data_IF_302193181591
#
_entry.id   IF_302193181591
#
_cell.length_a   1.000
_cell.length_b   1.000
_cell.length_c   1.000
_cell.angle_alpha   90.00
_cell.angle_beta   90.00
_cell.angle_gamma   90.00
#
_symmetry.space_group_name_H-M   'P 1'
#
loop_
_entity.id
_entity.type
_entity.pdbx_description
1 polymer ?
#
# COMPACT_ATOMS: atom_id res chain seq x y z
N UNK A 1 -2.41 26.04 -26.79
CA UNK A 1 -2.78 24.62 -27.96
C UNK A 1 -2.76 23.59 -27.14
N UNK A 2 -1.33 23.21 -26.45
CA UNK A 2 -1.20 22.34 -25.76
C UNK A 2 -2.06 21.28 -24.35
N UNK A 3 -1.96 22.56 -23.41
CA UNK A 3 -3.38 22.28 -22.12
C UNK A 3 -4.11 21.70 -22.80
N UNK A 4 -4.71 22.23 -23.95
CA UNK A 4 -6.27 21.83 -23.94
C UNK A 4 -5.88 20.36 -25.59
N UNK A 5 -4.76 20.28 -25.92
CA UNK A 5 -4.96 18.90 -26.59
C UNK A 5 -3.44 18.20 -26.37
N UNK A 6 -3.44 17.48 -25.39
CA UNK A 6 -2.49 16.59 -24.00
C UNK A 6 -3.14 15.63 -24.61
N UNK A 7 -3.69 14.65 -25.46
CA UNK A 7 -3.64 13.32 -25.31
C UNK A 7 -2.83 12.68 -26.36
N UNK A 8 -2.52 11.42 -25.80
CA UNK A 8 -2.30 10.38 -26.88
C UNK A 8 -2.34 10.63 -28.56
N UNK A 9 -3.41 11.01 -28.79
CA UNK A 9 -3.17 11.61 -30.00
C UNK A 9 -2.77 12.19 -30.83
N UNK A 10 -1.86 13.39 -30.19
CA UNK A 10 -1.77 15.00 -30.14
C UNK A 10 0.78 14.25 -30.31
N UNK A 11 0.60 13.58 -29.97
CA UNK A 11 1.91 12.83 -29.06
C UNK A 11 2.13 11.64 -28.99
N UNK A 12 2.42 10.70 -30.32
CA UNK A 12 3.04 9.04 -30.43
C UNK A 12 4.12 8.70 -29.52
N UNK A 13 4.86 9.78 -28.91
CA UNK A 13 5.69 9.22 -27.43
C UNK A 13 4.83 8.61 -26.78
N UNK A 14 3.35 9.16 -26.34
CA UNK A 14 2.54 8.28 -25.28
C UNK A 14 1.74 7.16 -25.93
N UNK A 15 2.20 6.58 -26.80
CA UNK A 15 2.05 5.31 -27.21
C UNK A 15 3.01 4.27 -27.35
N UNK A 16 4.28 4.69 -27.10
CA UNK A 16 5.04 3.76 -27.71
C UNK A 16 5.74 2.78 -25.92
N UNK A 17 6.45 2.03 -26.61
CA UNK A 17 7.01 0.80 -25.51
C UNK A 17 7.83 1.43 -24.52
N UNK A 18 8.42 2.64 -24.72
CA UNK A 18 9.22 3.65 -23.65
C UNK A 18 8.23 4.67 -23.53
N UNK A 19 6.70 4.80 -23.98
CA UNK A 19 5.76 5.88 -23.51
C UNK A 19 5.53 5.74 -22.18
N UNK A 20 5.73 4.52 -21.73
CA UNK A 20 5.20 4.37 -20.04
C UNK A 20 5.55 4.82 -19.14
N UNK A 21 7.14 4.98 -19.18
CA UNK A 21 7.75 5.83 -18.30
C UNK A 21 7.86 7.63 -18.72
N UNK A 22 7.56 7.61 -19.92
CA UNK A 22 7.66 9.30 -20.57
C UNK A 22 6.15 9.80 -20.11
N UNK A 23 5.21 9.04 -20.02
CA UNK A 23 4.04 9.66 -19.66
C UNK A 23 3.65 10.23 -18.27
N UNK A 24 4.15 9.71 -17.31
CA UNK A 24 4.04 9.99 -15.75
C UNK A 24 4.81 11.61 -16.24
N UNK A 25 5.75 11.69 -15.79
CA UNK A 25 6.89 12.60 -16.70
C UNK A 25 6.36 13.91 -17.32
N UNK A 26 5.51 13.56 -18.34
CA UNK A 26 5.15 14.66 -19.28
C UNK A 26 3.86 15.49 -18.57
N UNK A 27 2.92 14.59 -17.65
CA UNK A 27 1.55 14.85 -17.10
C UNK A 27 2.44 15.77 -15.50
N UNK A 28 3.39 15.26 -15.11
CA UNK A 28 4.27 16.01 -14.27
C UNK A 28 4.44 17.49 -14.46
N UNK A 29 5.18 17.47 -15.75
CA UNK A 29 5.73 18.58 -16.24
C UNK A 29 4.50 19.60 -16.61
N UNK A 30 2.73 19.04 -17.15
CA UNK A 30 1.91 20.02 -17.71
C UNK A 30 1.19 20.10 -16.41
N UNK A 31 0.93 19.88 -15.36
CA UNK A 31 0.26 20.11 -14.33
C UNK A 31 1.40 21.22 -13.33
N UNK A 32 2.45 21.27 -13.34
CA UNK A 32 3.58 22.49 -12.53
C UNK A 32 2.88 23.25 -14.17
N UNK A 33 2.64 23.27 -14.97
CA UNK A 33 2.41 24.14 -15.64
C UNK A 33 1.33 25.19 -15.44
N UNK A 34 0.21 23.98 -15.81
CA UNK A 34 -1.20 24.25 -15.24
C UNK A 34 -1.27 25.29 -13.62
N UNK A 35 -0.84 24.94 -13.02
CA UNK A 35 -0.34 25.72 -11.31
C UNK A 35 0.59 26.28 -11.01
N UNK A 36 1.57 26.71 -12.46
CA UNK A 36 2.58 27.97 -12.36
C UNK A 36 1.59 29.38 -12.38
N UNK A 37 0.43 30.10 -12.51
CA UNK A 37 -0.13 30.84 -12.81
C UNK A 37 -1.50 30.04 -12.03
N UNK A 38 -2.20 31.73 -11.96
CA UNK A 38 -3.65 30.97 -11.29
C UNK A 38 -4.89 30.77 -11.71
N UNK A 39 -4.49 29.53 -12.07
CA UNK A 39 -5.55 29.00 -12.70
C UNK A 39 -6.77 28.73 -12.69
N UNK A 40 -7.66 29.37 -12.95
CA UNK A 40 -9.38 29.45 -12.93
C UNK A 40 -9.93 28.17 -12.90
N UNK A 41 -10.99 27.51 -12.53
CA UNK A 41 -11.59 26.59 -12.66
C UNK A 41 -12.08 26.36 -14.33
N UNK A 42 -12.36 27.10 -14.91
CA UNK A 42 -12.40 26.65 -15.76
C UNK A 42 -11.29 26.18 -16.71
N UNK A 43 -10.20 26.66 -16.73
CA UNK A 43 -9.12 26.10 -17.40
C UNK A 43 -9.00 24.76 -16.57
N UNK A 44 -8.79 24.70 -15.46
CA UNK A 44 -8.64 23.32 -14.96
C UNK A 44 -9.49 22.35 -15.21
N UNK A 45 -11.11 23.05 -15.62
CA UNK A 45 -12.38 21.68 -15.89
C UNK A 45 -12.00 21.47 -17.54
N UNK A 46 -11.46 22.53 -18.89
CA UNK A 46 -11.26 22.45 -19.80
C UNK A 46 -9.81 21.22 -19.82
N UNK A 47 -8.81 21.34 -18.98
CA UNK A 47 -7.28 20.81 -19.06
C UNK A 47 -8.22 19.06 -18.61
N UNK A 48 -9.13 18.63 -17.87
CA UNK A 48 -9.27 17.62 -16.94
C UNK A 48 -10.15 16.84 -18.10
N UNK A 49 -10.89 17.24 -19.26
CA UNK A 49 -11.88 16.80 -20.34
C UNK A 49 -11.40 15.50 -21.04
N UNK A 50 -10.36 15.88 -21.45
CA UNK A 50 -9.98 14.45 -21.87
C UNK A 50 -9.79 13.06 -20.58
N UNK A 51 -9.40 13.34 -19.41
CA UNK A 51 -9.39 12.17 -18.86
C UNK A 51 -10.64 11.60 -18.15
N UNK A 52 -11.62 12.78 -18.07
CA UNK A 52 -12.81 12.68 -17.64
C UNK A 52 -13.74 11.51 -19.04
N UNK A 53 -13.12 12.11 -20.25
CA UNK A 53 -13.90 11.31 -21.30
C UNK A 53 -13.41 9.43 -21.01
N UNK A 54 -11.95 9.63 -20.99
CA UNK A 54 -11.92 8.06 -20.87
C UNK A 54 -12.38 7.61 -19.78
N UNK A 55 -12.66 7.90 -18.47
CA UNK A 55 -12.84 7.38 -17.17
C UNK A 55 -14.48 6.83 -17.08
N UNK A 56 -15.02 8.46 -17.71
CA UNK A 56 -16.48 8.03 -18.37
C UNK A 56 -16.54 6.72 -18.89
N UNK A 57 -16.02 6.05 -20.07
CA UNK A 57 -16.02 4.91 -20.37
C UNK A 57 -15.49 3.97 -19.84
N UNK A 58 -15.12 4.11 -18.92
CA UNK A 58 -14.31 2.86 -18.07
C UNK A 58 -15.67 2.27 -17.30
N UNK A 59 -16.23 3.59 -16.43
CA UNK A 59 -17.34 3.45 -15.46
C UNK A 59 -18.28 2.91 -16.15
N UNK A 60 -18.51 3.15 -17.94
CA UNK A 60 -20.11 2.02 -18.10
C UNK A 60 -19.93 1.07 -18.46
N UNK A 61 -18.49 0.32 -18.58
CA UNK A 61 -18.44 -1.13 -18.06
C UNK A 61 -18.94 -1.78 -17.01
N UNK A 62 -19.95 -2.40 -17.34
CA UNK A 62 -21.06 -2.97 -16.32
C UNK A 62 -20.38 -4.20 -15.33
N UNK A 63 -19.54 -5.08 -16.30
CA UNK A 63 -18.88 -6.75 -15.90
C UNK A 63 -17.81 -6.58 -15.63
N UNK A 64 -17.35 -7.56 -14.51
CA UNK A 64 -15.39 -7.67 -14.52
C UNK A 64 -15.27 -7.96 -15.98
N UNK A 65 -15.80 -9.28 -16.89
CA UNK A 65 -15.69 -9.56 -17.78
C UNK A 65 -15.37 -8.52 -18.95
N UNK A 66 -16.04 -6.93 -18.96
CA UNK A 66 -16.02 -6.24 -20.22
C UNK A 66 -14.63 -5.73 -19.63
N UNK A 67 -14.03 -5.19 -18.43
CA UNK A 67 -12.84 -4.75 -17.48
C UNK A 67 -11.50 -5.46 -18.10
N UNK A 68 -11.77 -7.19 -18.22
CA UNK A 68 -10.89 -7.91 -18.17
C UNK A 68 -10.27 -7.90 -20.09
N UNK A 69 -11.29 -7.17 -21.27
CA UNK A 69 -10.35 -6.91 -22.50
C UNK A 69 -8.94 -6.48 -22.23
N UNK A 70 -8.23 -6.55 -23.04
CA UNK A 70 -6.63 -6.00 -23.42
C UNK A 70 -6.78 -4.75 -23.67
N UNK A 71 -7.77 -4.33 -24.41
CA UNK A 71 -8.13 -2.60 -25.15
C UNK A 71 -8.30 -1.72 -23.61
N UNK A 72 -9.09 -2.58 -22.66
CA UNK A 72 -9.67 -1.81 -21.56
C UNK A 72 -8.63 -1.72 -20.53
N UNK A 73 -7.57 -2.76 -20.78
CA UNK A 73 -6.02 -2.81 -19.65
C UNK A 73 -5.61 -2.22 -20.01
N UNK A 74 -5.47 -1.62 -21.28
CA UNK A 74 -4.06 -0.79 -21.66
C UNK A 74 -4.75 0.99 -21.52
N UNK A 75 -5.79 0.48 -21.80
CA UNK A 75 -6.41 2.23 -21.72
C UNK A 75 -6.26 2.94 -20.28
N UNK A 76 -6.88 2.21 -19.38
CA UNK A 76 -6.85 1.46 -17.73
C UNK A 76 -5.16 1.87 -17.54
N UNK A 77 -4.18 1.29 -18.45
CA UNK A 77 -2.84 1.44 -17.54
C UNK A 77 -2.51 2.69 -18.19
N UNK A 78 -2.62 3.67 -19.33
CA UNK A 78 -2.49 4.83 -19.63
C UNK A 78 -2.65 5.75 -18.82
N UNK A 79 -3.88 6.02 -18.33
CA UNK A 79 -4.99 6.71 -17.97
C UNK A 79 -4.43 7.13 -16.83
N UNK A 80 -4.33 5.41 -15.49
CA UNK A 80 -3.84 5.70 -14.53
C UNK A 80 -2.05 6.75 -14.21
N UNK A 81 -0.97 6.28 -14.83
CA UNK A 81 -0.40 6.91 -15.36
C UNK A 81 0.00 7.95 -15.72
N UNK A 82 -0.96 8.45 -16.10
CA UNK A 82 -1.07 10.40 -16.82
C UNK A 82 -1.69 10.96 -14.91
N UNK A 83 -2.62 10.27 -14.77
CA UNK A 83 -3.05 11.06 -12.96
C UNK A 83 -1.90 10.53 -12.30
N UNK A 84 -1.35 9.87 -12.65
CA UNK A 84 -0.33 9.42 -11.25
C UNK A 84 0.40 10.96 -11.34
N UNK A 85 0.62 11.15 -12.39
CA UNK A 85 1.79 12.09 -13.04
C UNK A 85 1.21 13.37 -12.95
N UNK A 86 0.27 13.73 -13.18
CA UNK A 86 -0.69 15.16 -12.84
C UNK A 86 -0.92 15.25 -11.55
N UNK A 87 -1.09 13.94 -10.50
CA UNK A 87 -1.44 14.93 -9.02
C UNK A 87 -0.02 14.45 -8.16
N UNK A 88 1.44 14.29 -8.94
CA UNK A 88 2.84 14.48 -7.60
C UNK A 88 3.00 15.60 -7.80
N UNK A 89 3.23 16.43 -8.59
CA UNK A 89 3.87 17.49 -8.09
C UNK A 89 2.63 18.80 -7.84
N UNK A 90 1.62 18.25 -7.54
CA UNK A 90 0.40 19.35 -6.44
C UNK A 90 0.87 19.13 -5.23
N UNK A 91 1.32 20.72 -4.37
CA UNK A 91 2.08 20.49 -3.44
C UNK A 91 1.16 21.54 -2.31
N UNK A 92 -0.03 22.15 -2.67
CA UNK A 92 -0.93 23.05 -1.85
C UNK A 92 -2.32 22.18 -1.18
N UNK A 93 -3.31 22.71 -0.66
CA UNK A 93 -4.21 22.29 0.03
C UNK A 93 -5.13 22.36 -0.84
N UNK A 94 -5.41 23.62 -1.61
CA UNK A 94 -6.19 23.90 -3.01
C UNK A 94 -6.16 23.73 -3.99
N UNK A 95 -5.26 23.16 -4.12
CA UNK A 95 -4.65 22.01 -6.18
C UNK A 95 -5.55 21.30 -6.06
N UNK A 96 -4.89 20.25 -4.74
CA UNK A 96 -5.33 19.04 -4.75
C UNK A 96 -6.93 18.99 -4.19
N UNK A 97 -7.73 20.00 -3.92
CA UNK A 97 -8.98 19.72 -3.47
C UNK A 97 -9.54 19.67 -4.60
N UNK A 98 -9.35 20.49 -5.71
CA UNK A 98 -9.63 20.58 -7.12
C UNK A 98 -9.53 19.38 -7.77
N UNK A 99 -8.58 18.89 -7.44
CA UNK A 99 -8.37 17.33 -8.45
C UNK A 99 -9.48 16.38 -6.96
N UNK A 100 -9.24 16.37 -5.58
CA UNK A 100 -10.49 16.02 -5.25
C UNK A 100 -11.71 16.13 -4.94
N UNK A 101 -12.17 16.49 -5.42
CA UNK A 101 -13.52 17.02 -6.13
C UNK A 101 -14.23 16.92 -7.46
N UNK A 102 -12.83 16.43 -8.47
CA UNK A 102 -13.25 15.96 -9.80
C UNK A 102 -13.37 14.55 -9.76
N UNK A 103 -12.33 13.65 -8.63
CA UNK A 103 -12.17 12.51 -8.45
C UNK A 103 -13.12 11.62 -7.86
N UNK A 104 -13.45 12.49 -6.78
CA UNK A 104 -14.41 11.65 -5.59
C UNK A 104 -15.63 12.49 -5.71
N UNK A 105 -16.50 11.27 -5.49
CA UNK A 105 -17.16 9.83 -5.52
C UNK A 105 -17.05 9.23 -6.24
N UNK A 106 -17.02 9.68 -7.59
CA UNK A 106 -17.68 9.09 -9.39
C UNK A 106 -16.28 8.43 -9.87
N UNK A 107 -15.42 8.33 -9.66
CA UNK A 107 -14.40 8.19 -10.69
C UNK A 107 -13.39 6.84 -9.33
N UNK A 108 -13.74 7.28 -8.23
CA UNK A 108 -12.98 5.82 -7.45
C UNK A 108 -13.44 4.72 -7.75
N UNK A 109 -14.40 4.49 -8.05
CA UNK A 109 -14.79 2.81 -8.28
C UNK A 109 -14.28 2.51 -9.52
N UNK A 110 -13.50 3.56 -10.02
CA UNK A 110 -12.81 2.78 -11.52
C UNK A 110 -11.44 1.73 -11.12
N UNK A 111 -11.30 2.16 -9.97
CA UNK A 111 -9.98 1.62 -9.27
C UNK A 111 -10.32 0.40 -9.05
N UNK A 112 -11.49 0.26 -8.34
CA UNK A 112 -12.00 -0.82 -6.96
C UNK A 112 -12.18 -2.09 -9.01
N UNK A 113 -12.97 -1.74 -10.12
CA UNK A 113 -13.13 -2.29 -11.19
C UNK A 113 -12.32 -2.90 -11.50
N UNK A 114 -10.65 -2.16 -11.97
CA UNK A 114 -9.80 -2.40 -12.47
C UNK A 114 -8.93 -3.10 -11.29
N UNK A 115 -8.87 -3.45 -10.06
CA UNK A 115 -8.04 -3.98 -9.10
C UNK A 115 -9.29 -5.59 -9.20
N UNK A 116 -10.58 -5.21 -9.24
CA UNK A 116 -11.24 -6.88 -9.06
C UNK A 116 -10.92 -8.06 -10.36
N UNK A 117 -11.05 -7.03 -11.48
CA UNK A 117 -10.54 -7.50 -12.57
C UNK A 117 -8.96 -8.30 -13.22
N UNK A 118 -7.98 -7.44 -12.63
CA UNK A 118 -6.88 -7.23 -12.91
C UNK A 118 -5.95 -7.43 -11.41
N UNK A 119 -6.21 -8.33 -11.02
CA UNK A 119 -5.50 -8.11 -9.55
C UNK A 119 -3.97 -8.87 -9.73
N UNK A 120 -3.80 -9.62 -10.85
CA UNK A 120 -2.26 -10.05 -10.93
C UNK A 120 -1.87 -9.42 -11.97
N UNK A 121 -2.10 -8.51 -12.94
CA UNK A 121 -1.27 -8.02 -13.36
C UNK A 121 -0.73 -6.47 -13.11
N UNK A 122 -0.13 -6.17 -14.36
CA UNK A 122 0.74 -5.01 -13.92
C UNK A 122 -0.15 -3.78 -14.04
N UNK A 123 -1.28 -3.52 -14.27
CA UNK A 123 -2.46 -3.01 -14.45
C UNK A 123 -2.45 -2.42 -12.70
N UNK A 124 -2.98 -3.37 -11.71
CA UNK A 124 -2.96 -3.27 -10.43
C UNK A 124 -2.33 -3.00 -9.66
N UNK A 125 -1.27 -2.96 -10.18
CA UNK A 125 0.20 -1.95 -9.74
C UNK A 125 0.13 -0.99 -10.22
N UNK A 126 -0.19 -0.30 -10.67
CA UNK A 126 -0.43 1.23 -11.63
C UNK A 126 -1.46 1.68 -10.89
N UNK A 127 -2.95 1.28 -11.04
CA UNK A 127 -3.97 1.56 -9.86
C UNK A 127 -3.18 2.42 -8.26
N UNK A 128 -2.57 0.75 -7.94
CA UNK A 128 -2.31 0.74 -6.61
C UNK A 128 -1.37 2.29 -6.17
N UNK A 129 -0.26 2.09 -7.14
CA UNK A 129 0.63 3.04 -7.29
C UNK A 129 -0.12 4.78 -7.60
N UNK A 130 -1.24 4.72 -8.63
CA UNK A 130 -1.57 6.06 -8.33
C UNK A 130 -2.14 6.76 -6.83
N UNK A 131 -3.27 5.66 -6.63
CA UNK A 131 -3.52 5.43 -5.44
C UNK A 131 -2.77 6.17 -4.12
N UNK A 132 -1.39 5.02 -3.75
CA UNK A 132 -0.31 5.38 -3.09
C UNK A 132 0.22 6.99 -2.89
N UNK A 133 -0.46 7.70 -4.38
CA UNK A 133 0.50 9.06 -4.84
C UNK A 133 -0.74 9.93 -4.52
N UNK A 134 -2.17 9.39 -4.47
CA UNK A 134 -3.04 10.02 -3.92
C UNK A 134 -3.71 10.39 -2.57
N UNK A 135 -3.06 9.12 -1.62
CA UNK A 135 -2.61 9.63 -0.12
C UNK A 135 -2.10 9.86 0.36
N UNK A 136 -0.50 10.49 -0.13
CA UNK A 136 0.65 11.40 0.54
C UNK A 136 0.36 12.55 0.57
N UNK A 137 0.82 12.94 1.95
CA UNK A 137 0.16 14.05 2.67
C UNK A 137 1.68 14.90 2.33
N UNK A 138 2.11 14.63 0.74
CA UNK A 138 3.00 15.72 0.88
C UNK A 138 3.15 17.50 1.08
N UNK A 139 4.16 17.84 1.55
CA UNK A 139 3.93 19.45 1.12
C UNK A 139 2.72 19.90 2.43
N UNK A 140 2.05 18.96 3.21
CA UNK A 140 1.01 19.28 3.61
C UNK A 140 -0.29 19.84 2.91
N UNK A 141 -0.27 19.32 1.78
CA UNK A 141 -1.68 19.23 0.98
C UNK A 141 -2.70 18.88 0.92
N UNK A 142 -2.65 17.20 2.49
CA UNK A 142 -3.62 16.80 3.00
C UNK A 142 -4.53 17.49 4.43
N UNK A 143 -4.50 18.64 4.63
CA UNK A 143 -4.27 19.46 5.57
C UNK A 143 -5.59 20.09 5.74
N UNK A 144 -6.50 19.16 6.30
CA UNK A 144 -7.80 19.67 6.53
C UNK A 144 -8.65 20.56 8.25
N UNK A 145 -9.36 20.92 7.76
CA UNK A 145 -10.02 21.69 8.82
C UNK A 145 -10.39 20.12 9.79
N UNK A 146 -10.43 20.85 11.41
CA UNK A 146 -10.95 19.69 11.95
C UNK A 146 -12.37 19.25 12.37
N UNK A 147 -13.58 20.28 11.62
CA UNK A 147 -15.05 20.12 11.13
C UNK A 147 -14.94 19.42 9.43
N UNK A 148 -14.14 18.74 8.72
CA UNK A 148 -13.74 18.49 7.60
C UNK A 148 -13.88 17.00 7.73
N UNK A 149 -14.86 16.64 7.08
CA UNK A 149 -14.83 14.80 6.56
C UNK A 149 -13.75 14.58 5.73
N UNK A 150 -13.18 15.56 4.87
CA UNK A 150 -12.43 15.09 3.72
C UNK A 150 -11.56 13.80 3.72
N UNK A 151 -10.70 14.25 4.95
CA UNK A 151 -9.95 12.88 6.02
C UNK A 151 -10.18 11.53 5.68
N UNK A 152 -11.43 11.80 6.39
CA UNK A 152 -12.59 10.23 6.57
C UNK A 152 -12.56 9.72 5.02
N UNK A 153 -13.40 10.45 4.34
CA UNK A 153 -13.58 10.16 2.95
C UNK A 153 -12.69 9.44 2.60
N UNK A 154 -11.44 10.01 2.34
CA UNK A 154 -10.40 9.62 1.52
C UNK A 154 -10.27 8.25 1.99
N UNK A 155 -9.99 8.02 3.47
CA UNK A 155 -9.60 6.54 4.18
C UNK A 155 -10.71 5.88 4.04
N UNK A 156 -11.97 6.07 3.68
CA UNK A 156 -13.33 4.97 3.31
C UNK A 156 -12.98 4.21 2.01
N UNK A 157 -12.17 4.94 1.10
CA UNK A 157 -11.93 4.54 -0.17
C UNK A 157 -10.70 3.96 -0.63
N UNK A 158 -9.83 4.48 0.27
CA UNK A 158 -8.43 3.37 0.65
C UNK A 158 -8.89 2.40 1.26
N UNK A 159 -9.70 1.76 2.63
CA UNK A 159 -10.17 0.83 2.78
C UNK A 159 -10.50 -0.01 2.15
N UNK A 160 -11.46 0.55 1.10
CA UNK A 160 -12.35 -0.24 -0.13
C UNK A 160 -11.37 -0.76 -0.92
N UNK A 161 -10.05 -0.16 -1.23
CA UNK A 161 -9.07 -0.03 -2.19
C UNK A 161 -7.95 -1.15 -1.56
N UNK A 162 -7.96 -1.32 -0.42
CA UNK A 162 -6.58 -2.39 0.33
C UNK A 162 -7.43 -3.29 0.34
N UNK A 163 -9.05 -3.74 0.68
CA UNK A 163 -9.46 -4.90 0.76
C UNK A 163 -9.99 -5.40 -0.25
N UNK A 164 -10.19 -4.62 -1.96
CA UNK A 164 -10.38 -5.33 -2.91
C UNK A 164 -8.91 -6.15 -3.58
N UNK A 165 -7.69 -5.15 -3.44
CA UNK A 165 -6.84 -5.78 -3.86
C UNK A 165 -6.41 -7.06 -2.94
N UNK A 166 -6.28 -7.13 -1.41
CA UNK A 166 -6.24 -8.49 -0.69
C UNK A 166 -7.16 -9.91 -1.14
N UNK A 167 -8.36 -9.28 -1.22
CA UNK A 167 -9.37 -10.33 -1.68
C UNK A 167 -9.02 -10.91 -3.21
N UNK A 168 -8.33 -10.70 -3.81
CA UNK A 168 -7.78 -10.71 -5.18
C UNK A 168 -7.83 -12.42 -5.21
N UNK A 169 -8.05 -13.56 -5.87
CA UNK A 169 -7.28 -14.83 -6.21
C UNK A 169 -6.23 -14.88 -5.86
N UNK A 170 -5.17 -14.01 -6.56
CA UNK A 170 -3.89 -14.12 -6.72
C UNK A 170 -3.24 -13.78 -4.97
N UNK A 171 -3.71 -13.38 -4.21
CA UNK A 171 -3.22 -13.18 -3.05
C UNK A 171 -3.32 -14.63 -2.50
N UNK A 172 -4.79 -15.67 -2.18
CA UNK A 172 -4.79 -17.17 -1.76
C UNK A 172 -3.83 -18.25 -2.38
N UNK A 173 -3.06 -17.72 -3.45
CA UNK A 173 -2.15 -18.79 -4.42
C UNK A 173 -1.27 -19.17 -3.95
N UNK A 174 -0.60 -18.25 -3.20
CA UNK A 174 0.40 -18.57 -2.08
C UNK A 174 0.58 -19.81 -1.45
N UNK A 175 -0.64 -19.99 -0.91
CA UNK A 175 -0.90 -21.02 0.08
C UNK A 175 -0.71 -22.68 -0.56
N UNK A 176 -1.29 -22.53 -2.13
CA UNK A 176 -1.40 -23.48 -2.90
C UNK A 176 -0.07 -23.41 -3.66
N UNK A 177 1.12 -22.91 -4.05
CA UNK A 177 1.95 -22.46 -4.66
C UNK A 177 3.02 -23.53 -3.77
N UNK A 178 3.30 -22.90 -2.37
CA UNK A 178 4.27 -23.93 -1.72
C UNK A 178 3.90 -25.22 -1.24
N UNK A 179 2.85 -25.96 -1.19
CA UNK A 179 2.37 -27.34 -1.65
C UNK A 179 3.01 -27.99 -2.58
N UNK A 180 3.56 -27.03 -3.89
CA UNK A 180 3.69 -27.72 -4.96
C UNK A 180 5.01 -27.28 -5.48
N UNK A 181 5.85 -26.85 -4.33
CA UNK A 181 7.42 -26.45 -4.70
C UNK A 181 8.41 -27.15 -3.77
N UNK A 182 7.40 -28.59 -3.04
CA UNK A 182 8.29 -29.66 -2.67
C UNK A 182 8.08 -30.55 -3.89
N UNK A 183 7.24 -29.93 -5.01
CA UNK A 183 7.32 -31.11 -5.78
C UNK A 183 8.68 -30.87 -6.94
N UNK A 184 8.95 -29.90 -6.97
CA UNK A 184 10.39 -29.39 -7.36
C UNK A 184 11.25 -30.50 -7.75
N UNK A 185 11.37 -31.60 -6.88
CA UNK A 185 11.64 -33.02 -7.29
C UNK A 185 11.29 -34.14 -7.97
N UNK A 186 10.09 -33.44 -8.69
CA UNK A 186 9.44 -34.64 -9.47
C UNK A 186 9.23 -34.10 -11.20
N UNK A 187 9.55 -32.69 -10.92
CA UNK A 187 9.34 -32.09 -12.29
C UNK A 187 10.56 -31.82 -13.04
N UNK A 188 11.72 -32.92 -12.88
CA UNK A 188 12.33 -33.15 -13.93
C UNK A 188 11.67 -34.07 -15.20
N UNK A 189 10.68 -34.52 -15.38
CA UNK A 189 10.33 -35.85 -16.13
C UNK A 189 8.97 -35.05 -16.91
N UNK A 190 8.40 -34.18 -16.86
CA UNK A 190 7.18 -33.41 -17.27
C UNK A 190 7.48 -32.60 -18.37
N UNK A 191 7.93 -32.35 -19.68
CA UNK A 191 7.97 -31.34 -20.33
C UNK A 191 6.57 -30.55 -20.89
N UNK A 192 5.49 -31.42 -21.30
CA UNK A 192 4.02 -30.86 -21.87
C UNK A 192 2.89 -30.76 -20.73
N UNK A 193 3.06 -30.82 -19.81
CA UNK A 193 2.15 -30.80 -18.83
C UNK A 193 1.52 -29.58 -18.37
N UNK A 194 -0.12 -29.17 -18.67
CA UNK A 194 -0.42 -27.95 -18.15
C UNK A 194 -0.32 -27.15 -16.67
N UNK A 195 0.17 -27.99 -15.83
CA UNK A 195 0.20 -27.98 -14.86
C UNK A 195 1.98 -26.80 -14.44
N UNK A 196 2.66 -27.54 -15.65
CA UNK A 196 3.89 -26.80 -15.75
C UNK A 196 3.86 -25.21 -16.48
N UNK A 197 3.29 -25.31 -17.22
CA UNK A 197 3.01 -23.72 -17.61
C UNK A 197 1.62 -23.14 -16.99
N UNK A 198 1.18 -23.46 -16.34
CA UNK A 198 0.51 -22.78 -14.70
C UNK A 198 1.54 -22.78 -13.73
N UNK A 199 2.51 -23.48 -13.47
CA UNK A 199 3.63 -23.11 -12.48
C UNK A 199 4.66 -22.26 -13.36
N UNK A 200 4.91 -22.06 -14.14
CA UNK A 200 5.93 -21.34 -14.44
C UNK A 200 5.01 -19.26 -15.08
N UNK A 201 4.06 -19.88 -15.33
CA UNK A 201 2.86 -18.45 -15.11
C UNK A 201 2.83 -17.58 -13.60
N UNK A 202 3.16 -18.59 -12.61
CA UNK A 202 2.81 -18.08 -11.53
C UNK A 202 4.04 -17.69 -10.97
N UNK A 203 5.36 -18.47 -11.39
CA UNK A 203 6.69 -17.84 -11.00
C UNK A 203 6.90 -16.42 -11.66
N UNK A 204 6.12 -16.11 -12.38
CA UNK A 204 6.49 -15.15 -13.72
C UNK A 204 5.09 -13.56 -12.82
N UNK A 205 4.72 -13.88 -12.07
CA UNK A 205 3.50 -13.16 -11.48
C UNK A 205 4.02 -12.83 -10.16
N UNK A 206 5.20 -13.45 -9.57
CA UNK A 206 5.44 -13.26 -7.77
C UNK A 206 5.86 -11.77 -7.91
N UNK A 207 7.01 -11.06 -8.56
CA UNK A 207 7.26 -9.96 -8.59
C UNK A 207 6.44 -8.57 -8.45
N UNK A 208 5.19 -8.66 -9.61
CA UNK A 208 4.61 -7.83 -9.64
C UNK A 208 3.49 -8.07 -8.26
N UNK A 209 2.75 -9.09 -7.93
CA UNK A 209 2.39 -9.12 -6.57
C UNK A 209 3.07 -8.65 -5.61
N UNK A 210 4.53 -8.96 -5.43
CA UNK A 210 4.67 -8.74 -4.56
C UNK A 210 5.03 -7.25 -4.23
N UNK A 211 5.36 -6.45 -5.53
CA UNK A 211 4.63 -4.98 -5.42
C UNK A 211 3.96 -4.66 -5.27
N UNK A 212 2.70 -5.52 -6.00
CA UNK A 212 1.43 -4.70 -5.48
C UNK A 212 1.56 -5.00 -3.57
N UNK A 213 1.86 -5.63 -2.68
CA UNK A 213 1.56 -5.81 -1.57
C UNK A 213 2.72 -4.95 -0.92
N UNK A 214 3.70 -4.64 -1.61
CA UNK A 214 4.41 -3.33 -0.87
C UNK A 214 3.78 -2.24 -1.22
N UNK A 215 2.86 -1.71 -2.47
CA UNK A 215 2.73 -0.67 -2.72
C UNK A 215 1.12 -0.57 -1.87
N UNK A 216 0.59 -1.59 -1.28
CA UNK A 216 -0.16 -1.99 -0.23
C UNK A 216 0.57 -1.33 1.19
N UNK A 217 1.23 -1.54 1.28
CA UNK A 217 1.93 -0.97 2.83
C UNK A 217 2.28 -0.16 3.15
N UNK A 218 2.67 0.80 1.71
CA UNK A 218 3.02 2.36 1.24
C UNK A 218 2.02 3.26 1.57
N UNK A 219 0.53 2.52 1.31
CA UNK A 219 -0.38 3.10 1.18
C UNK A 219 -0.73 3.56 2.56
N UNK A 220 -0.89 2.41 3.46
CA UNK A 220 -0.94 2.43 4.52
C UNK A 220 -0.37 3.42 5.64
N UNK A 221 1.16 3.01 5.37
CA UNK A 221 1.84 3.67 6.05
C UNK A 221 1.83 5.55 5.55
N UNK A 222 1.47 5.68 4.47
CA UNK A 222 0.95 7.02 4.18
C UNK A 222 -0.22 7.50 4.69
N UNK A 223 -1.27 6.82 4.68
CA UNK A 223 -2.21 7.55 5.20
C UNK A 223 -2.39 7.25 7.01
N UNK A 224 -1.76 6.81 7.33
CA UNK A 224 -1.33 6.68 8.73
C UNK A 224 -0.35 7.69 9.29
N UNK A 225 0.86 7.69 8.84
CA UNK A 225 1.64 9.35 8.70
C UNK A 225 1.02 10.49 8.64
N UNK A 226 0.04 10.56 7.90
CA UNK A 226 -0.21 11.60 7.00
C UNK A 226 -0.31 13.15 8.08
N UNK A 227 -1.31 12.41 8.54
CA UNK A 227 -1.73 13.17 10.15
C UNK A 227 -3.24 14.08 9.48
N UNK A 228 -3.78 13.39 8.63
CA UNK A 228 -5.35 13.99 8.28
C UNK A 228 -6.42 13.12 8.14
N UNK A 229 -6.38 11.88 9.07
CA UNK A 229 -7.30 11.20 9.32
C UNK A 229 -7.76 11.25 10.46
N UNK A 230 -8.13 11.45 11.30
CA UNK A 230 -8.76 11.23 12.25
C UNK A 230 -8.96 10.12 13.60
N UNK A 231 -8.19 8.78 13.07
CA UNK A 231 -8.47 7.48 13.65
C UNK A 231 -9.65 7.15 14.50
N UNK A 232 -9.46 7.84 15.66
CA UNK A 232 -10.21 7.33 17.06
C UNK A 232 -11.85 7.68 16.05
N UNK A 233 -12.16 8.73 15.39
CA UNK A 233 -13.91 9.09 14.38
C UNK A 233 -14.08 7.58 14.30
N UNK A 234 -13.66 6.65 14.11
CA UNK A 234 -14.08 5.71 13.03
C UNK A 234 -14.56 4.56 14.20
N UNK A 235 -14.24 4.17 15.24
CA UNK A 235 -14.68 3.76 16.40
C UNK A 235 -16.02 3.97 17.07
N UNK A 236 -16.20 5.97 17.13
CA UNK A 236 -17.14 6.56 17.93
C UNK A 236 -18.42 6.27 16.56
N UNK A 237 -18.24 6.15 15.51
CA UNK A 237 -19.56 6.08 14.57
C UNK A 237 -19.40 4.55 13.98
N UNK A 238 -18.89 3.35 14.38
CA UNK A 238 -18.97 2.17 14.26
C UNK A 238 -18.49 2.18 12.96
N UNK A 239 -17.87 2.78 12.29
CA UNK A 239 -17.00 2.77 10.72
C UNK A 239 -16.11 2.04 10.94
N UNK A 240 -16.48 0.41 10.11
CA UNK A 240 -15.23 -0.35 9.65
C UNK A 240 -14.52 -0.46 9.19
N UNK A 241 -14.20 1.12 8.31
CA UNK A 241 -12.74 1.09 7.20
C UNK A 241 -11.41 0.94 8.10
N UNK A 242 -11.51 1.48 9.10
CA UNK A 242 -9.79 1.37 9.61
C UNK A 242 -9.61 -0.25 10.14
N UNK A 243 -11.00 -1.08 10.19
CA UNK A 243 -10.63 -2.21 10.61
C UNK A 243 -10.28 -2.99 9.47
N UNK A 244 -11.62 -3.09 8.18
CA UNK A 244 -11.10 -3.50 7.11
C UNK A 244 -9.78 -3.26 6.73
N UNK A 245 -9.34 -2.07 6.64
CA UNK A 245 -7.60 -1.68 5.99
C UNK A 245 -6.69 -2.41 6.59
N UNK A 246 -6.62 -2.86 8.24
CA UNK A 246 -5.83 -3.89 8.90
C UNK A 246 -6.27 -4.63 8.65
N UNK A 247 -7.16 -5.73 8.92
CA UNK A 247 -6.95 -6.88 8.18
C UNK A 247 -7.16 -7.30 6.97
N UNK A 248 -7.02 -6.43 5.55
CA UNK A 248 -6.79 -6.23 4.46
C UNK A 248 -4.98 -6.62 4.33
N UNK A 249 -4.45 -5.93 4.92
CA UNK A 249 -2.96 -5.41 5.07
C UNK A 249 -2.59 -6.87 6.23
N UNK A 250 -2.88 -7.23 7.09
CA UNK A 250 -2.55 -8.57 7.84
C UNK A 250 -2.88 -9.91 7.30
N UNK A 251 -4.00 -9.65 6.62
CA UNK A 251 -4.15 -10.74 5.39
C UNK A 251 -2.72 -11.24 4.37
N UNK A 252 -2.63 -9.78 3.65
CA UNK A 252 -1.50 -9.64 2.75
C UNK A 252 0.20 -10.55 3.53
N UNK A 253 -0.22 -9.59 4.81
CA UNK A 253 1.13 -10.37 5.63
C UNK A 253 1.03 -11.38 6.04
N UNK A 254 0.10 -12.57 6.23
CA UNK A 254 0.41 -14.00 6.03
C UNK A 254 0.41 -14.69 5.38
N UNK A 255 -0.75 -14.06 3.99
CA UNK A 255 -0.06 -14.76 3.05
C UNK A 255 1.48 -14.65 2.47
N UNK A 256 2.21 -13.54 2.88
CA UNK A 256 3.37 -13.41 2.35
C UNK A 256 4.35 -14.23 3.35
N UNK A 257 5.20 -15.32 2.97
CA UNK A 257 5.96 -16.27 3.51
C UNK A 257 7.28 -15.25 4.12
N UNK A 258 7.65 -15.49 5.33
CA UNK A 258 8.50 -14.73 5.88
C UNK A 258 9.85 -14.46 4.69
N UNK A 259 10.17 -15.35 4.44
CA UNK A 259 11.48 -15.87 3.33
C UNK A 259 11.49 -15.00 1.88
N UNK A 260 10.49 -14.87 1.59
CA UNK A 260 10.21 -14.00 0.51
C UNK A 260 9.64 -12.74 0.91
N UNK A 261 9.59 -12.14 2.15
CA UNK A 261 9.25 -10.74 3.14
C UNK A 261 10.25 -10.28 3.15
N UNK A 262 11.65 -11.24 3.04
CA UNK A 262 12.96 -10.55 3.57
C UNK A 262 13.71 -11.00 2.17
N UNK A 263 13.23 -11.62 1.42
CA UNK A 263 14.26 -11.52 0.09
C UNK A 263 14.15 -10.76 -0.48
N UNK A 264 12.76 -10.00 -0.86
CA UNK A 264 12.61 -8.78 -2.22
C UNK A 264 12.75 -7.46 -1.12
N UNK A 265 14.13 -6.66 -1.33
CA UNK A 265 14.00 -5.50 -0.73
C UNK A 265 13.14 -4.36 -0.64
N UNK A 266 12.22 -4.34 -1.96
CA UNK A 266 11.18 -3.01 -1.97
C UNK A 266 9.88 -3.35 -0.99
N UNK A 267 10.06 -4.99 -1.06
CA UNK A 267 8.49 -5.46 -0.03
C UNK A 267 8.88 -4.98 1.43
N UNK A 268 10.10 -5.85 1.51
CA UNK A 268 11.29 -5.55 3.05
C UNK A 268 10.62 -3.83 3.95
N UNK A 269 11.52 -3.30 2.64
CA UNK A 269 10.91 -1.68 3.29
C UNK A 269 9.90 -1.33 3.20
N UNK A 270 8.79 -1.68 2.55
CA UNK A 270 7.38 -1.24 2.82
C UNK A 270 7.31 -1.85 3.86
N UNK A 271 7.13 -3.15 3.95
CA UNK A 271 6.83 -3.95 5.28
C UNK A 271 7.51 -3.01 6.50
N UNK A 272 8.52 -3.03 6.78
CA UNK A 272 9.15 -2.03 7.94
C UNK A 272 8.82 -0.87 8.09
N UNK A 273 8.41 -0.02 6.82
CA UNK A 273 7.84 1.60 7.14
C UNK A 273 6.16 1.56 7.61
N UNK A 274 6.06 0.05 7.04
CA UNK A 274 4.35 0.19 7.58
C UNK A 274 4.52 -0.21 9.66
N UNK A 275 5.10 -1.40 9.68
CA UNK A 275 5.32 -1.80 11.24
C UNK A 275 6.05 -0.65 11.76
N UNK A 276 6.95 -0.02 11.71
CA UNK A 276 7.58 1.03 12.56
C UNK A 276 6.28 2.07 12.47
N UNK A 277 5.13 2.83 12.05
CA UNK A 277 4.00 3.70 11.94
C UNK A 277 2.95 2.54 12.15
N UNK A 278 2.81 1.67 12.79
CA UNK A 278 1.39 0.88 12.93
C UNK A 278 1.52 1.02 14.13
N UNK A 279 2.89 0.41 14.82
CA UNK A 279 3.55 0.01 16.37
C UNK A 279 3.61 1.38 16.67
N UNK A 280 4.07 2.51 16.60
CA UNK A 280 4.43 3.49 17.61
C UNK A 280 2.80 4.08 18.24
N UNK A 281 1.34 4.12 17.53
CA UNK A 281 0.24 4.34 18.36
C UNK A 281 -1.10 3.39 18.11
N UNK A 282 -1.12 3.05 16.65
CA UNK A 282 -2.05 2.48 16.44
C UNK A 282 -2.40 1.32 16.83
N UNK A 283 -1.19 0.41 16.48
CA UNK A 283 -0.73 -0.74 17.19
C UNK A 283 -1.64 -0.71 18.53
N UNK A 284 -1.36 0.01 19.86
CA UNK A 284 -1.64 0.24 21.33
C UNK A 284 -3.86 0.75 21.14
N UNK A 285 -3.68 1.25 20.21
CA UNK A 285 -5.38 1.80 20.34
C UNK A 285 -6.31 0.00 19.60
N UNK A 286 -5.42 -0.55 19.03
CA UNK A 286 -6.09 -2.18 19.09
C UNK A 286 -6.35 -2.90 20.11
N UNK A 287 -8.41 -3.15 19.65
CA UNK A 287 -9.02 -3.44 21.03
C UNK A 287 -8.30 -5.30 20.97
N UNK A 288 -7.67 -6.13 19.94
CA UNK A 288 -7.18 -7.27 19.69
C UNK A 288 -6.39 -7.23 18.53
N UNK A 289 -5.74 -8.14 18.88
CA UNK A 289 -5.18 -8.74 16.97
C UNK A 289 -5.05 -10.25 17.77
N UNK A 290 -4.74 -10.44 16.05
CA UNK A 290 -4.50 -12.26 15.97
C UNK A 290 -2.97 -12.48 16.30
N UNK A 291 -2.98 -14.15 16.82
CA UNK A 291 -1.93 -14.15 17.41
C UNK A 291 -1.07 -14.56 16.24
N UNK A 292 -1.78 -15.37 14.91
CA UNK A 292 -0.42 -15.25 14.31
C UNK A 292 0.20 -14.11 13.63
N UNK A 293 -0.67 -13.32 13.13
CA UNK A 293 -0.34 -12.03 12.53
C UNK A 293 0.97 -11.33 13.74
N UNK A 294 0.88 -11.48 15.13
CA UNK A 294 1.71 -10.68 15.76
C UNK A 294 2.90 -11.39 15.82
N UNK A 295 2.87 -13.35 15.73
CA UNK A 295 4.28 -14.17 15.60
C UNK A 295 4.45 -13.67 14.38
N UNK A 296 3.98 -13.72 13.15
CA UNK A 296 5.09 -13.36 12.26
C UNK A 296 5.28 -12.02 11.91
N UNK A 297 4.94 -10.77 12.78
CA UNK A 297 5.52 -9.79 13.17
C UNK A 297 6.67 -9.43 13.69
N UNK A 298 7.12 -10.51 15.27
CA UNK A 298 7.69 -10.47 15.90
C UNK A 298 9.08 -11.25 14.98
N UNK A 299 8.99 -12.53 14.34
CA UNK A 299 9.72 -13.39 13.79
C UNK A 299 10.54 -12.35 12.56
N UNK A 300 9.84 -11.39 11.71
CA UNK A 300 9.69 -10.15 10.67
C UNK A 300 11.09 -9.68 11.56
N UNK A 301 10.69 -8.60 12.61
CA UNK A 301 11.27 -7.93 13.66
C UNK A 301 12.76 -8.73 14.15
N UNK A 302 12.79 -9.64 14.29
CA UNK A 302 13.92 -10.43 14.39
C UNK A 302 15.12 -10.52 13.33
N UNK A 303 14.38 -10.87 12.19
CA UNK A 303 15.38 -10.86 10.78
C UNK A 303 15.61 -9.95 10.74
N UNK A 304 14.47 -8.46 10.53
CA UNK A 304 15.13 -7.29 10.06
C UNK A 304 16.10 -6.39 11.23
N UNK A 305 16.76 -6.40 12.59
CA UNK A 305 17.32 -6.31 13.18
C UNK A 305 18.95 -6.30 13.10
N UNK A 306 18.94 -8.03 11.85
CA UNK A 306 20.18 -8.53 10.93
C UNK A 306 20.46 -8.33 10.10
N UNK A 307 19.48 -6.86 9.66
CA UNK A 307 19.67 -6.63 8.33
C UNK A 307 20.39 -5.73 7.77
N UNK A 308 21.24 -5.84 6.79
CA UNK A 308 22.50 -4.65 6.13
C UNK A 308 21.55 -3.55 5.96
N UNK A 309 20.29 -3.13 5.19
CA UNK A 309 20.11 -2.08 4.89
C UNK A 309 19.71 -1.48 6.19
N UNK A 310 20.32 -0.07 6.56
CA UNK A 310 20.33 0.58 7.80
C UNK A 310 19.00 1.18 7.82
N UNK A 311 18.01 1.26 6.71
CA UNK A 311 16.48 1.98 6.96
C UNK A 311 15.30 0.87 7.52
N UNK A 312 15.75 -0.49 7.13
CA UNK A 312 15.66 -2.11 7.44
C UNK A 312 15.43 -1.99 9.18
N UNK A 313 17.06 -2.06 9.51
CA UNK A 313 17.37 -1.99 10.74
C UNK A 313 16.56 -0.73 11.98
N UNK A 314 16.73 0.17 11.54
CA UNK A 314 16.42 1.25 12.05
C UNK A 314 14.85 0.96 12.84
N UNK A 315 13.90 0.68 11.84
CA UNK A 315 12.60 0.81 11.58
C UNK A 315 12.15 -0.72 12.42
N UNK A 316 13.04 -1.81 12.44
CA UNK A 316 12.75 -2.90 13.26
C UNK A 316 12.91 -2.67 14.24
N UNK A 317 14.02 -2.18 14.94
CA UNK A 317 14.63 -1.43 16.14
C UNK A 317 13.18 -0.41 17.00
N UNK A 318 12.76 0.50 16.05
CA UNK A 318 11.96 1.42 16.31
C UNK A 318 10.48 0.74 17.05
N UNK A 319 10.70 -0.47 16.17
CA UNK A 319 9.05 -1.10 16.57
C UNK A 319 9.58 -2.20 17.52
N UNK A 320 10.44 -2.57 18.06
CA UNK A 320 11.17 -3.22 19.71
C UNK A 320 10.59 -2.08 20.25
N UNK A 321 11.47 -1.21 20.27
CA UNK A 321 10.96 0.26 21.28
C UNK A 321 9.87 0.86 21.51
N UNK A 322 8.63 1.06 20.27
CA UNK A 322 7.22 1.34 20.65
C UNK A 322 7.04 0.26 21.51
N UNK A 323 7.25 -1.07 21.23
CA UNK A 323 6.33 -2.61 21.92
C UNK A 323 7.14 -1.92 23.25
N UNK A 324 8.31 -2.06 23.77
CA UNK A 324 8.58 -2.22 24.63
C UNK A 324 8.40 -0.44 25.62
N UNK A 325 8.42 0.19 25.23
CA UNK A 325 7.94 1.61 25.77
C UNK A 325 6.28 1.23 26.41
N UNK A 326 5.33 0.64 25.91
CA UNK A 326 4.21 0.94 25.84
C UNK A 326 3.57 -0.46 26.95
N UNK A 327 4.42 -1.24 26.81
CA UNK A 327 4.39 -2.10 27.97
C UNK A 327 4.58 -1.86 29.48
N UNK A 328 6.19 -1.23 29.40
CA UNK A 328 6.38 -0.29 30.61
C UNK A 328 5.90 0.42 30.93
N UNK A 329 4.90 1.28 30.17
CA UNK A 329 3.97 2.23 30.69
C UNK A 329 2.73 1.60 31.18
N UNK A 330 2.26 0.50 30.47
CA UNK A 330 1.24 -0.50 30.79
C UNK A 330 1.45 -0.84 32.43
N UNK A 331 2.68 -1.33 32.66
CA UNK A 331 3.21 -1.71 34.05
C UNK A 331 3.24 -1.10 35.00
N UNK A 332 3.63 0.66 35.00
CA UNK A 332 3.25 0.87 36.04
C UNK A 332 2.29 1.47 36.40
N UNK A 333 1.20 1.67 35.17
CA UNK A 333 -0.32 1.92 35.25
C UNK A 333 -1.05 0.99 36.01
N UNK A 334 -0.53 -0.05 35.60
CA UNK A 334 -0.75 -1.46 37.02
C UNK A 334 -0.84 -1.34 38.28
N UNK A 335 0.03 -0.70 38.64
CA UNK A 335 0.78 -0.31 40.13
C UNK A 335 -0.31 0.80 40.63
N UNK A 336 -0.70 1.51 39.55
CA UNK A 336 -1.94 2.60 40.27
C UNK A 336 -3.17 2.68 40.28
N UNK A 337 -3.22 1.87 39.47
CA UNK A 337 -5.03 1.73 38.95
C UNK A 337 -5.33 0.33 38.33
N UNK A 338 -6.31 -0.65 38.88
CA UNK A 338 -7.10 -2.02 38.29
C UNK A 338 -6.85 -1.89 36.68
N UNK A 339 -5.89 -2.11 35.51
CA UNK A 339 -6.64 -1.75 34.40
C UNK A 339 -7.05 -3.33 33.55
N UNK A 340 -7.72 -2.52 32.27
CA UNK A 340 -7.64 -4.29 31.87
C UNK A 340 -6.78 -4.68 31.43
N UNK A 341 -5.82 -5.85 31.48
CA UNK A 341 -4.73 -6.22 30.53
C UNK A 341 -4.85 -6.03 28.86
N UNK A 342 -4.07 -4.99 28.77
CA UNK A 342 -3.82 -4.80 27.13
C UNK A 342 -4.12 -6.57 26.23
N UNK A 343 -4.17 -6.92 25.22
CA UNK A 343 -3.64 -8.04 24.29
C UNK A 343 -2.44 -8.16 24.36
N UNK A 344 -1.60 -7.35 23.78
CA UNK A 344 -0.10 -6.99 23.89
C UNK A 344 0.55 -7.70 25.34
N UNK A 345 0.35 -7.38 26.23
CA UNK A 345 0.67 -7.88 27.35
C UNK A 345 0.76 -9.08 27.88
N UNK A 346 -0.99 -9.42 27.26
CA UNK A 346 -1.21 -11.14 27.71
C UNK A 346 -0.37 -11.98 26.81
N UNK A 347 0.01 -11.61 25.11
CA UNK A 347 0.98 -12.28 24.48
C UNK A 347 2.34 -12.40 24.82
N UNK A 348 3.06 -11.05 25.30
CA UNK A 348 4.27 -11.26 25.46
C UNK A 348 4.44 -11.98 27.20
N UNK A 349 2.98 -12.21 27.87
CA UNK A 349 3.07 -12.99 29.29
C UNK A 349 3.30 -14.79 28.57
N UNK A 350 2.28 -14.68 27.51
CA UNK A 350 1.88 -15.68 26.65
C UNK A 350 3.16 -16.75 25.90
N UNK A 351 3.89 -16.08 25.28
CA UNK A 351 4.79 -16.40 24.15
C UNK A 351 6.23 -15.82 25.01
N UNK A 352 6.71 -16.35 25.58
CA UNK A 352 7.75 -16.01 26.58
C UNK A 352 9.03 -15.72 26.26
N UNK A 353 9.20 -16.49 24.83
CA UNK A 353 10.35 -16.89 23.74
C UNK A 353 10.34 -15.70 23.33
N UNK A 354 9.83 -14.41 22.79
CA UNK A 354 9.58 -13.65 22.32
C UNK A 354 10.75 -12.03 22.84
N UNK A 355 10.50 -11.85 23.68
CA UNK A 355 11.49 -11.01 24.33
C UNK A 355 12.81 -11.49 24.17
N UNK A 356 13.32 -12.42 24.78
CA UNK A 356 14.30 -12.79 24.76
C UNK A 356 15.27 -13.48 23.24
N UNK A 357 14.37 -13.62 22.65
CA UNK A 357 14.60 -13.48 21.11
C UNK A 357 15.01 -12.43 20.09
N UNK A 358 14.28 -11.32 20.36
CA UNK A 358 14.73 -10.00 20.25
C UNK A 358 15.79 -9.43 20.74
N UNK A 359 15.66 -9.26 21.97
CA UNK A 359 16.93 -8.83 23.24
C UNK A 359 18.24 -9.49 22.36
N UNK A 360 18.46 -10.87 22.50
CA UNK A 360 19.67 -11.72 22.38
C UNK A 360 19.87 -11.54 20.83
N UNK A 361 18.83 -11.20 19.88
CA UNK A 361 18.98 -10.47 18.46
C UNK A 361 19.68 -9.30 18.68
N UNK A 362 19.11 -8.32 18.78
CA UNK A 362 19.64 -6.51 19.05
C UNK A 362 21.23 -6.92 19.59
N UNK A 363 21.04 -7.53 20.65
CA UNK A 363 22.52 -8.06 21.55
C UNK A 363 24.27 -8.28 20.37
N UNK A 364 23.59 -9.16 19.99
CA UNK A 364 24.20 -9.80 19.08
C UNK A 364 24.72 -9.17 18.04
N UNK A 365 23.75 -7.97 17.04
CA UNK A 365 24.25 -7.49 16.41
C UNK A 365 24.87 -6.37 16.84
N UNK A 366 24.58 -5.51 18.17
CA UNK A 366 25.53 -4.30 18.79
C UNK A 366 27.18 -4.92 19.40
N UNK A 367 27.47 -6.15 19.58
CA UNK A 367 28.33 -6.75 20.25
C UNK A 367 29.46 -7.47 19.07
N UNK A 368 28.83 -8.24 18.34
CA UNK A 368 29.51 -8.72 17.17
C UNK A 368 29.65 -8.24 15.57
N UNK A 369 28.51 -7.55 15.13
CA UNK A 369 28.42 -7.00 14.00
C UNK A 369 29.31 -5.59 13.89
N UNK A 370 30.16 -5.10 12.98
CA UNK A 370 30.77 -3.86 12.89
C UNK A 370 30.19 -3.17 11.83
N UNK A 371 28.90 -2.54 12.54
CA UNK A 371 28.00 -1.59 11.87
C UNK A 371 28.93 -0.34 11.72
N UNK A 372 28.96 0.50 10.44
CA UNK A 372 29.88 1.74 10.70
C UNK A 372 28.59 2.54 11.32
N UNK A 373 28.86 3.32 12.45
CA UNK A 373 28.22 4.44 13.10
C UNK A 373 27.71 5.19 12.40
N UNK A 374 26.67 5.42 12.15
CA UNK A 374 26.39 6.19 11.20
C UNK A 374 26.21 7.94 11.97
#
# INVERSE_FOLDING_TARGET
>A
MIMLNHSSDQFAFLKGPGGKANRALYYNALAKILFAEDCSIKQYLDFMKPFQIQLENLLSLNSVGDFQQESVKTAAQGLFKDLQGFIAPIQNRANFMLFFEWFYPDYTQVVLKGLEAWGADVLSTTLLKFYSEFVINRSQRLTFDRSSADGILIFRETSKVLMTYGKSPCTLATILGRRLISVRNLAQSIRDDLRVINFLHDLTLFPIRYKGVATCFEIMTRSNSGKYVPFDVFALYQDKALENALNAVFQMTLDTPLDDMMAFPKLTKAFFGFMDVFTDKQMMQLPTMEADVFLYMMRAVGSGVKSLDPGVCTQACATIDHICTFVVQQSEMQISKRPKNHWLVLYLSQYTDILPYLFTTVFNVVLFEDKPVQ
#
